data_IF_109566608248
#
_entry.id   IF_109566608248
#
_cell.length_a   1.000
_cell.length_b   1.000
_cell.length_c   1.000
_cell.angle_alpha   90.00
_cell.angle_beta   90.00
_cell.angle_gamma   90.00
#
_symmetry.space_group_name_H-M   'P 1'
#
loop_
_entity.id
_entity.type
_entity.pdbx_description
1 polymer ?
#
# COMPACT_ATOMS: atom_id res chain seq x y z
N UNK A 1 -41.49 26.91 -65.22
CA UNK A 1 -41.44 28.35 -64.38
C UNK A 1 -41.96 28.74 -63.36
N UNK A 2 -43.38 28.55 -63.02
CA UNK A 2 -44.00 28.97 -61.36
C UNK A 2 -43.68 27.78 -60.39
N UNK A 3 -43.42 26.11 -60.72
CA UNK A 3 -42.64 25.61 -59.85
C UNK A 3 -41.15 26.04 -59.22
N UNK A 4 -40.11 26.04 -60.63
CA UNK A 4 -38.51 26.46 -60.06
C UNK A 4 -38.90 27.93 -59.64
N UNK A 5 -39.88 28.76 -59.38
CA UNK A 5 -39.72 30.43 -58.54
C UNK A 5 -40.41 29.56 -57.10
N UNK A 6 -40.84 28.89 -56.92
CA UNK A 6 -41.54 27.99 -55.51
C UNK A 6 -39.85 27.72 -55.00
N UNK A 7 -39.13 27.03 -55.73
CA UNK A 7 -37.94 25.97 -55.02
C UNK A 7 -37.21 27.31 -54.74
N UNK A 8 -37.04 28.09 -55.77
CA UNK A 8 -35.97 28.82 -55.55
C UNK A 8 -36.01 29.76 -54.14
N UNK A 9 -37.62 30.20 -54.18
CA UNK A 9 -37.52 30.95 -52.68
C UNK A 9 -37.65 30.06 -51.71
N UNK A 10 -37.80 28.89 -51.62
CA UNK A 10 -37.74 27.75 -50.54
C UNK A 10 -36.29 27.55 -50.20
N UNK A 11 -35.40 27.48 -51.42
CA UNK A 11 -33.85 27.85 -51.03
C UNK A 11 -33.44 28.70 -50.81
N UNK A 12 -33.86 30.33 -51.02
CA UNK A 12 -33.53 31.55 -50.73
C UNK A 12 -33.83 31.78 -48.53
N UNK A 13 -35.04 31.14 -48.67
CA UNK A 13 -35.26 31.10 -47.31
C UNK A 13 -34.59 30.05 -46.41
N UNK A 14 -34.08 29.41 -46.56
CA UNK A 14 -32.89 28.29 -46.09
C UNK A 14 -31.65 28.69 -46.15
N UNK A 15 -31.51 29.45 -46.85
CA UNK A 15 -29.76 30.41 -47.21
C UNK A 15 -30.19 31.59 -46.00
N UNK A 16 -30.94 32.48 -46.07
CA UNK A 16 -31.22 32.99 -45.25
C UNK A 16 -31.18 32.69 -43.32
N UNK A 17 -31.85 31.43 -42.96
CA UNK A 17 -31.59 31.10 -41.76
C UNK A 17 -30.52 30.40 -41.47
N UNK A 18 -29.45 29.77 -42.48
CA UNK A 18 -27.78 29.56 -42.16
C UNK A 18 -27.34 30.68 -42.34
N UNK A 19 -27.39 31.58 -42.81
CA UNK A 19 -26.55 32.85 -43.00
C UNK A 19 -26.70 33.42 -41.40
N UNK A 20 -28.11 33.45 -41.09
CA UNK A 20 -28.64 33.91 -39.77
C UNK A 20 -27.67 32.94 -38.63
N UNK A 21 -27.37 31.83 -38.72
CA UNK A 21 -26.73 31.17 -37.87
C UNK A 21 -25.66 30.77 -37.46
N UNK A 22 -24.80 30.96 -39.02
CA UNK A 22 -23.46 30.54 -38.69
C UNK A 22 -22.73 32.22 -38.55
N UNK A 23 -23.37 33.54 -39.36
CA UNK A 23 -22.70 34.32 -39.53
C UNK A 23 -23.08 35.71 -38.22
N UNK A 24 -24.23 35.27 -37.98
CA UNK A 24 -25.27 36.48 -36.68
C UNK A 24 -26.03 37.39 -37.64
N UNK A 25 -27.19 37.68 -36.88
CA UNK A 25 -27.78 38.55 -37.62
C UNK A 25 -27.24 40.06 -37.82
N UNK A 26 -25.88 40.38 -37.43
CA UNK A 26 -25.45 41.94 -38.09
C UNK A 26 -24.04 41.40 -38.97
N UNK A 27 -24.49 42.19 -40.24
CA UNK A 27 -23.62 41.78 -41.31
C UNK A 27 -21.88 42.29 -41.17
N UNK A 28 -21.51 42.13 -39.91
CA UNK A 28 -20.13 42.42 -39.52
C UNK A 28 -19.27 41.73 -39.14
N UNK A 29 -19.54 39.53 -39.05
CA UNK A 29 -18.65 39.20 -39.08
C UNK A 29 -18.28 38.39 -39.98
N UNK A 30 -16.91 38.31 -40.55
CA UNK A 30 -16.03 37.34 -41.56
C UNK A 30 -15.98 36.17 -41.69
N UNK A 31 -15.95 35.03 -42.37
CA UNK A 31 -16.16 34.09 -42.09
C UNK A 31 -15.65 33.54 -40.61
N UNK A 32 -16.62 33.37 -39.98
CA UNK A 32 -17.10 32.73 -38.42
C UNK A 32 -15.66 30.97 -38.43
N UNK A 33 -14.70 31.24 -38.45
CA UNK A 33 -14.02 29.90 -38.20
C UNK A 33 -14.55 28.91 -36.88
N UNK A 34 -15.61 28.74 -37.14
CA UNK A 34 -16.74 27.84 -36.48
C UNK A 34 -16.12 26.56 -35.65
N UNK A 35 -15.23 25.90 -37.22
CA UNK A 35 -14.52 24.82 -37.28
C UNK A 35 -13.12 25.06 -36.50
N UNK A 36 -12.55 25.63 -36.64
CA UNK A 36 -11.30 26.41 -36.15
C UNK A 36 -11.90 26.61 -34.50
N UNK A 37 -12.57 27.10 -33.96
CA UNK A 37 -13.03 27.40 -32.79
C UNK A 37 -13.50 26.29 -32.07
N UNK A 38 -14.45 25.57 -32.94
CA UNK A 38 -14.74 24.12 -32.35
C UNK A 38 -13.53 23.03 -32.15
N UNK A 39 -12.17 23.47 -33.01
CA UNK A 39 -10.93 22.25 -32.64
C UNK A 39 -10.37 23.11 -31.26
N UNK A 40 -10.07 24.42 -31.32
CA UNK A 40 -9.60 24.74 -29.96
C UNK A 40 -10.26 24.48 -28.63
N UNK A 41 -11.41 24.50 -28.81
CA UNK A 41 -12.46 23.93 -27.06
C UNK A 41 -12.51 22.38 -27.46
N UNK A 42 -12.42 22.01 -28.01
CA UNK A 42 -12.15 20.35 -28.28
C UNK A 42 -10.60 20.25 -27.73
N UNK A 43 -9.81 20.89 -28.22
CA UNK A 43 -7.97 20.67 -27.66
C UNK A 43 -7.83 21.09 -26.11
N UNK A 44 -8.68 22.26 -26.00
CA UNK A 44 -8.96 22.78 -24.48
C UNK A 44 -9.29 21.34 -23.62
N UNK A 45 -10.48 21.08 -23.86
CA UNK A 45 -11.30 19.54 -23.39
C UNK A 45 -10.37 18.67 -22.88
N UNK A 46 -9.58 18.39 -24.32
CA UNK A 46 -8.84 17.44 -24.46
C UNK A 46 -7.51 17.46 -23.17
N UNK A 47 -6.93 18.60 -23.05
CA UNK A 47 -6.26 18.97 -22.35
C UNK A 47 -6.56 18.95 -20.98
N UNK A 48 -7.56 19.32 -20.52
CA UNK A 48 -8.57 19.61 -18.76
C UNK A 48 -8.22 17.93 -18.93
N UNK A 49 -9.04 17.19 -19.52
CA UNK A 49 -9.77 15.82 -19.15
C UNK A 49 -8.05 15.04 -19.06
N UNK A 50 -7.20 15.05 -19.93
CA UNK A 50 -5.54 15.21 -19.63
C UNK A 50 -4.91 15.02 -18.43
N UNK A 51 -5.19 16.51 -18.19
CA UNK A 51 -4.67 17.16 -17.12
C UNK A 51 -4.89 16.25 -15.37
N UNK A 52 -6.50 16.37 -15.74
CA UNK A 52 -7.06 15.76 -14.47
C UNK A 52 -6.35 13.91 -14.48
N UNK A 53 -6.06 13.19 -15.44
CA UNK A 53 -6.09 11.94 -14.82
C UNK A 53 -4.68 11.68 -15.00
N UNK A 54 -3.51 12.45 -15.37
CA UNK A 54 -2.08 12.62 -15.10
C UNK A 54 -2.32 12.96 -13.87
N UNK A 55 -2.67 14.16 -13.43
CA UNK A 55 -2.84 14.75 -11.31
C UNK A 55 -2.87 13.38 -10.74
N UNK A 56 -4.14 12.60 -11.05
CA UNK A 56 -4.51 11.29 -10.59
C UNK A 56 -3.44 9.63 -10.32
N UNK A 57 -3.10 9.71 -11.43
CA UNK A 57 -1.82 8.69 -11.97
C UNK A 57 -0.54 9.62 -10.90
N UNK A 58 -0.29 10.59 -11.24
CA UNK A 58 1.08 11.09 -9.93
C UNK A 58 0.94 10.83 -8.71
N UNK A 59 -0.45 11.39 -7.68
CA UNK A 59 -1.07 10.92 -6.49
C UNK A 59 -0.80 9.57 -6.42
N UNK A 60 -1.28 9.06 -6.82
CA UNK A 60 -1.38 7.18 -6.77
C UNK A 60 0.26 6.81 -7.03
N UNK A 61 1.49 7.73 -7.41
CA UNK A 61 2.21 7.25 -7.76
C UNK A 61 3.53 8.17 -6.34
N UNK A 62 2.89 9.05 -6.07
CA UNK A 62 3.68 9.55 -5.17
C UNK A 62 3.02 8.61 -3.73
N UNK A 63 1.98 8.10 -3.20
CA UNK A 63 1.75 7.08 -2.12
C UNK A 63 3.40 6.01 -2.00
N UNK A 64 2.82 5.54 -3.75
CA UNK A 64 3.94 4.43 -3.94
C UNK A 64 5.14 4.92 -3.25
N UNK A 65 5.74 5.60 -3.88
CA UNK A 65 7.20 6.44 -3.90
C UNK A 65 7.19 6.25 -2.48
N UNK A 66 6.13 7.33 -1.61
CA UNK A 66 6.55 7.20 0.03
C UNK A 66 6.98 5.69 0.56
N UNK A 67 5.73 4.74 0.00
CA UNK A 67 5.96 3.90 0.59
C UNK A 67 7.36 2.94 0.43
N UNK A 68 7.78 3.29 -0.59
CA UNK A 68 9.26 2.49 -1.69
C UNK A 68 10.07 3.38 -0.59
N UNK A 69 10.07 4.74 -0.07
CA UNK A 69 11.19 5.27 0.51
C UNK A 69 11.34 4.82 2.09
N UNK A 70 10.48 4.61 2.52
CA UNK A 70 10.27 3.63 4.16
C UNK A 70 11.35 2.66 3.71
N UNK A 71 12.78 3.05 4.73
CA UNK A 71 13.97 2.63 4.89
C UNK A 71 13.22 0.82 5.46
N UNK A 72 12.41 1.16 6.58
CA UNK A 72 11.68 -0.32 6.99
C UNK A 72 10.75 -1.28 5.56
N UNK A 73 10.53 -0.79 4.69
CA UNK A 73 9.77 -1.16 3.59
C UNK A 73 11.41 -1.88 2.76
N UNK A 74 12.23 -1.44 2.53
CA UNK A 74 13.51 -2.04 1.61
C UNK A 74 14.01 -2.90 2.77
N UNK A 75 14.30 -3.30 3.72
CA UNK A 75 14.95 -3.57 5.25
C UNK A 75 14.28 -4.96 5.00
N UNK A 76 13.07 -5.01 5.22
CA UNK A 76 12.17 -5.95 5.43
C UNK A 76 11.94 -7.04 3.93
N UNK A 77 11.90 -6.19 2.74
CA UNK A 77 11.35 -6.74 1.70
C UNK A 77 12.34 -7.59 0.78
N UNK A 78 13.92 -7.48 1.12
CA UNK A 78 14.90 -8.23 0.20
C UNK A 78 16.60 -8.47 1.36
N UNK A 79 16.09 -8.97 2.21
CA UNK A 79 17.50 -9.81 2.36
C UNK A 79 18.14 -10.69 1.37
N UNK A 80 19.19 -9.97 0.57
CA UNK A 80 19.50 -11.05 -0.83
C UNK A 80 19.51 -12.55 -0.51
N UNK A 81 19.32 -13.23 -1.11
CA UNK A 81 20.01 -15.10 -0.62
C UNK A 81 20.92 -15.42 -0.52
N UNK A 82 21.95 -14.44 -1.27
CA UNK A 82 23.44 -14.60 -0.70
C UNK A 82 23.53 -14.13 0.26
N UNK A 83 23.09 -12.78 0.84
CA UNK A 83 23.12 -12.48 2.25
C UNK A 83 22.54 -13.62 3.39
N UNK A 84 21.51 -14.30 3.01
CA UNK A 84 20.71 -15.12 3.86
C UNK A 84 22.30 -16.30 4.27
N UNK A 85 22.76 -16.89 2.62
CA UNK A 85 23.67 -17.84 2.84
C UNK A 85 24.79 -17.55 3.69
N UNK A 86 25.45 -16.47 3.84
CA UNK A 86 26.29 -15.65 4.40
C UNK A 86 25.94 -15.94 6.02
N UNK A 87 24.77 -15.29 6.64
CA UNK A 87 24.73 -15.26 7.99
C UNK A 87 24.14 -16.85 8.46
N UNK A 88 24.15 -17.68 7.56
CA UNK A 88 23.45 -19.38 7.93
C UNK A 88 25.48 -19.63 8.07
N UNK A 89 25.97 -19.35 7.07
CA UNK A 89 27.53 -19.69 7.81
C UNK A 89 27.99 -19.44 8.65
N UNK A 90 27.80 -17.72 8.81
CA UNK A 90 28.73 -17.41 9.84
C UNK A 90 27.63 -17.46 11.49
N UNK A 91 26.94 -18.63 11.08
CA UNK A 91 26.08 -18.97 12.64
C UNK A 91 26.23 -20.29 12.66
N UNK A 92 27.03 -20.91 11.59
CA UNK A 92 26.88 -22.59 11.28
C UNK A 92 27.58 -23.09 12.96
N UNK A 93 28.56 -22.51 13.27
CA UNK A 93 28.89 -23.22 14.76
C UNK A 93 27.91 -22.72 16.14
N UNK A 94 27.12 -21.55 16.11
CA UNK A 94 26.49 -21.53 16.96
C UNK A 94 24.91 -21.67 17.24
N UNK A 95 24.24 -21.93 16.09
CA UNK A 95 23.27 -23.11 15.93
C UNK A 95 23.04 -23.94 16.79
N UNK A 96 23.90 -25.49 16.14
CA UNK A 96 24.11 -26.45 16.87
C UNK A 96 24.37 -26.41 18.95
N UNK A 97 25.49 -25.66 18.74
CA UNK A 97 25.35 -25.20 20.06
C UNK A 97 24.26 -24.94 20.83
N UNK A 98 23.75 -23.62 20.74
CA UNK A 98 22.20 -23.10 21.13
C UNK A 98 21.46 -24.67 21.36
N UNK A 99 21.48 -25.21 19.79
CA UNK A 99 20.37 -26.41 20.13
C UNK A 99 20.67 -27.36 20.88
N UNK A 100 22.31 -27.61 21.12
CA UNK A 100 22.13 -28.51 22.19
C UNK A 100 22.36 -28.32 23.34
N UNK A 101 22.52 -26.86 24.06
CA UNK A 101 22.14 -26.35 25.11
C UNK A 101 20.69 -26.22 25.44
N UNK A 102 19.92 -25.86 24.54
CA UNK A 102 18.75 -25.80 24.57
C UNK A 102 17.67 -27.28 24.69
N UNK A 103 18.48 -28.16 24.36
CA UNK A 103 17.54 -29.93 24.93
C UNK A 103 17.70 -29.97 25.93
N UNK A 104 19.40 -29.72 26.41
CA UNK A 104 20.09 -29.73 28.17
C UNK A 104 19.01 -28.68 28.75
N UNK A 105 18.61 -27.91 29.08
CA UNK A 105 17.55 -27.27 29.59
C UNK A 105 16.10 -27.68 29.37
N UNK A 106 15.58 -28.53 28.07
CA UNK A 106 14.20 -29.26 28.07
C UNK A 106 14.50 -30.43 28.76
N UNK A 107 15.86 -31.28 28.93
CA UNK A 107 16.22 -32.10 29.66
C UNK A 107 15.99 -32.56 31.63
N UNK A 108 16.40 -31.09 31.68
CA UNK A 108 16.25 -30.48 33.00
C UNK A 108 14.75 -29.85 33.57
N UNK A 109 13.77 -29.39 32.34
CA UNK A 109 12.35 -29.43 33.02
C UNK A 109 11.94 -30.42 34.05
N UNK A 110 11.90 -31.48 33.62
CA UNK A 110 11.16 -32.28 34.48
C UNK A 110 11.50 -32.78 36.43
N UNK A 111 13.03 -32.20 35.99
CA UNK A 111 13.48 -32.38 37.70
C UNK A 111 13.10 -30.88 38.19
N UNK A 112 12.86 -29.82 38.11
CA UNK A 112 11.87 -28.65 38.34
C UNK A 112 10.59 -29.06 38.91
N UNK A 113 9.79 -29.93 37.97
CA UNK A 113 8.57 -30.56 38.87
C UNK A 113 8.63 -31.44 39.41
N UNK A 114 10.12 -31.95 39.97
CA UNK A 114 10.14 -33.25 41.24
C UNK A 114 9.24 -32.91 42.61
N UNK A 115 8.59 -34.28 43.20
CA UNK A 115 7.92 -34.31 43.78
C UNK A 115 8.94 -34.50 45.37
N UNK A 116 9.92 -34.60 45.14
CA UNK A 116 11.37 -34.37 46.07
C UNK A 116 11.21 -32.63 46.12
N UNK A 117 11.21 -31.84 45.34
CA UNK A 117 11.96 -30.32 45.80
C UNK A 117 9.76 -30.30 46.21
N UNK A 118 8.97 -30.50 45.79
CA UNK A 118 7.81 -29.78 46.48
C UNK A 118 7.46 -30.55 48.08
N UNK A 119 8.14 -31.36 48.60
CA UNK A 119 8.00 -32.11 49.55
C UNK A 119 8.83 -31.29 50.60
N UNK A 120 9.88 -30.60 50.14
CA UNK A 120 11.19 -30.00 51.10
C UNK A 120 10.24 -29.21 52.07
N UNK A 121 9.28 -28.76 52.04
CA UNK A 121 8.53 -27.89 53.43
C UNK A 121 8.02 -29.04 54.49
N UNK A 122 8.05 -29.85 54.10
CA UNK A 122 6.89 -30.92 54.83
C UNK A 122 8.10 -31.59 55.72
N UNK A 123 8.95 -31.59 55.33
CA UNK A 123 10.42 -32.24 55.53
C UNK A 123 11.23 -31.13 56.42
N UNK A 124 11.10 -30.30 56.27
CA UNK A 124 11.76 -28.94 57.33
C UNK A 124 10.90 -28.98 58.30
N UNK A 125 9.83 -29.02 58.46
CA UNK A 125 8.46 -28.91 59.67
C UNK A 125 9.06 -30.17 60.69
N UNK A 126 9.39 -31.48 59.99
CA UNK A 126 9.37 -32.62 60.34
C UNK A 126 11.29 -32.60 61.30
N UNK A 127 12.36 -31.71 60.68
CA UNK A 127 13.21 -31.71 60.64
C UNK A 127 13.53 -30.39 61.55
N UNK A 128 12.66 -29.22 62.27
CA UNK A 128 12.32 -28.22 63.60
C UNK A 128 12.10 -28.88 64.42
N UNK A 129 10.89 -30.00 64.37
CA UNK A 129 10.73 -30.48 65.22
C UNK A 129 11.66 -31.53 66.08
N UNK A 130 12.29 -32.13 65.13
CA UNK A 130 13.45 -32.92 65.48
C UNK A 130 14.59 -32.27 66.70
N UNK A 131 14.92 -31.13 66.04
CA UNK A 131 16.16 -30.28 66.26
C UNK A 131 15.73 -29.40 67.79
N UNK A 132 14.18 -29.21 67.82
CA UNK A 132 13.68 -28.70 69.30
C UNK A 132 14.15 -30.12 70.26
N UNK A 133 13.48 -31.39 69.93
CA UNK A 133 13.62 -32.32 70.70
C UNK A 133 14.60 -32.68 71.05
N UNK A 134 15.94 -32.71 70.18
CA UNK A 134 17.45 -32.65 70.48
C UNK A 134 17.49 -31.33 71.41
N UNK A 135 17.50 -30.41 71.32
CA UNK A 135 17.94 -29.18 72.06
C UNK A 135 17.12 -29.75 73.38
N UNK A 136 16.16 -29.97 73.83
CA UNK A 136 15.39 -30.75 74.96
C UNK A 136 16.42 -32.10 75.88
N UNK A 137 16.96 -32.47 75.22
CA UNK A 137 17.76 -33.61 75.23
C UNK A 137 19.27 -33.62 75.35
N UNK A 138 19.62 -32.49 75.00
CA UNK A 138 20.88 -32.24 75.38
C UNK A 138 21.33 -30.98 76.40
#
# INVERSE_FOLDING_TARGET
KMAEAAELQRLQWRLEELERRVIGGDGACGPRKVADELVKVQVALSNIAGKRERIKILFKKIEDVIKYLDPQYIDRMAVPDAMKLQFILAEEQVIPSRAALLEQVKNLQPVMDSTSIQAVPDHAAKLQRLSQIHIQQQ
#
